data_IF_210252619961
#
_entry.id   IF_210252619961
#
_cell.length_a   1.000
_cell.length_b   1.000
_cell.length_c   1.000
_cell.angle_alpha   90.00
_cell.angle_beta   90.00
_cell.angle_gamma   90.00
#
_symmetry.space_group_name_H-M   'P 1'
#
loop_
_entity.id
_entity.type
_entity.pdbx_description
1 polymer ?
#
# COMPACT_ATOMS: atom_id res chain seq x y z
N UNK A 1 -49.02 -11.67 -5.81
CA UNK A 1 -48.62 -13.10 -5.80
C UNK A 1 -47.31 -12.19 -5.14
N UNK A 2 -47.04 -11.62 -4.16
CA UNK A 2 -46.01 -11.28 -3.28
C UNK A 2 -46.08 -11.45 -1.83
N UNK A 3 -45.58 -12.61 -1.76
CA UNK A 3 -44.69 -12.57 -0.47
C UNK A 3 -43.97 -14.56 0.05
N UNK A 4 -43.34 -14.33 -1.08
CA UNK A 4 -42.18 -15.62 -1.01
C UNK A 4 -40.61 -14.83 -0.91
N UNK A 5 -40.35 -13.86 -1.31
CA UNK A 5 -38.74 -13.37 -0.71
C UNK A 5 -38.32 -12.53 0.44
N UNK A 6 -38.77 -13.29 1.18
CA UNK A 6 -38.30 -12.43 2.70
C UNK A 6 -37.29 -13.53 3.37
N UNK A 7 -38.06 -14.73 3.09
CA UNK A 7 -37.39 -15.98 4.29
C UNK A 7 -35.65 -15.98 4.01
N UNK A 8 -35.05 -15.57 3.44
CA UNK A 8 -33.78 -15.46 2.99
C UNK A 8 -32.45 -14.48 2.88
N UNK A 9 -33.12 -13.31 4.31
CA UNK A 9 -31.55 -12.70 4.18
C UNK A 9 -32.24 -12.30 5.80
N UNK A 10 -30.51 -12.47 6.41
CA UNK A 10 -30.10 -11.61 7.45
C UNK A 10 -29.71 -10.25 7.78
N UNK A 11 -30.31 -10.06 8.72
CA UNK A 11 -29.13 -8.53 9.25
C UNK A 11 -28.20 -8.41 9.91
N UNK A 12 -27.37 -7.68 9.66
CA UNK A 12 -25.99 -7.43 9.54
C UNK A 12 -25.65 -5.95 10.31
N UNK A 13 -24.76 -5.79 11.31
CA UNK A 13 -24.33 -4.21 11.31
C UNK A 13 -23.39 -4.21 10.91
N UNK A 14 -22.57 -3.51 9.88
CA UNK A 14 -21.46 -3.38 8.94
C UNK A 14 -20.29 -2.63 10.13
N UNK A 15 -21.00 -2.21 11.36
CA UNK A 15 -19.79 -1.46 12.19
C UNK A 15 -19.63 -2.72 13.26
N UNK A 16 -20.62 -3.12 13.57
CA UNK A 16 -20.03 -4.16 14.89
C UNK A 16 -20.14 -5.52 15.21
N UNK A 17 -20.22 -5.99 13.66
CA UNK A 17 -20.53 -7.57 13.50
C UNK A 17 -21.32 -8.51 14.37
N UNK A 18 -22.32 -7.76 14.96
CA UNK A 18 -23.05 -8.53 15.62
C UNK A 18 -23.94 -9.19 15.33
N UNK A 19 -24.46 -10.39 15.29
CA UNK A 19 -25.47 -10.80 14.90
C UNK A 19 -27.00 -10.27 15.59
N UNK A 20 -27.68 -9.38 14.58
CA UNK A 20 -28.74 -9.26 15.25
C UNK A 20 -30.28 -10.30 15.58
N UNK A 21 -30.42 -10.72 16.83
CA UNK A 21 -32.01 -11.34 16.89
C UNK A 21 -32.68 -10.48 15.78
N UNK A 22 -34.12 -11.57 14.97
CA UNK A 22 -34.43 -10.98 13.67
C UNK A 22 -35.86 -10.67 14.16
N UNK A 23 -35.88 -9.86 14.87
CA UNK A 23 -36.96 -8.85 15.17
C UNK A 23 -36.65 -8.02 14.13
N UNK A 24 -37.46 -8.23 13.12
CA UNK A 24 -38.33 -7.07 12.10
C UNK A 24 -38.64 -5.85 12.68
N UNK A 25 -38.97 -4.93 13.96
CA UNK A 25 -39.29 -4.13 14.22
C UNK A 25 -38.82 -2.79 14.55
N UNK A 26 -37.00 -3.58 14.62
CA UNK A 26 -35.86 -2.23 14.62
C UNK A 26 -34.89 -2.43 13.64
N UNK A 27 -34.85 -1.25 12.38
CA UNK A 27 -33.84 -1.26 11.32
C UNK A 27 -32.53 -0.96 11.98
N UNK A 28 -32.29 -0.69 13.26
CA UNK A 28 -31.32 0.03 13.65
C UNK A 28 -30.28 -0.95 14.89
N UNK A 29 -29.58 -1.20 14.70
CA UNK A 29 -28.49 -1.87 15.29
C UNK A 29 -28.36 -1.21 16.98
N UNK A 30 -28.53 -2.41 17.74
CA UNK A 30 -28.92 -1.66 19.19
C UNK A 30 -27.31 -1.26 19.48
N UNK A 31 -26.15 -1.81 19.31
CA UNK A 31 -25.05 -1.51 19.64
C UNK A 31 -24.50 -0.11 19.49
N UNK A 32 -25.08 -0.10 18.04
CA UNK A 32 -24.24 1.24 17.38
C UNK A 32 -25.15 2.40 16.31
N UNK A 33 -26.16 2.08 16.98
CA UNK A 33 -27.66 2.75 16.44
C UNK A 33 -27.42 3.12 14.87
N UNK A 34 -26.50 2.23 13.84
CA UNK A 34 -26.89 2.75 12.80
C UNK A 34 -27.78 1.07 11.83
N UNK A 35 -28.35 1.81 11.01
CA UNK A 35 -29.06 1.17 9.75
C UNK A 35 -28.72 -0.11 9.39
N UNK A 36 -29.20 -1.10 9.31
CA UNK A 36 -28.92 -2.47 9.14
C UNK A 36 -28.77 -2.65 7.79
N UNK A 37 -28.18 -3.60 7.50
CA UNK A 37 -27.97 -4.02 6.11
C UNK A 37 -28.40 -5.15 5.95
N UNK A 38 -29.51 -5.28 4.46
CA UNK A 38 -29.66 -6.63 4.58
C UNK A 38 -28.73 -7.69 3.49
N UNK A 39 -28.40 -8.60 4.11
CA UNK A 39 -27.64 -9.54 3.71
C UNK A 39 -27.91 -10.94 3.09
N UNK A 40 -27.43 -11.40 1.47
CA UNK A 40 -28.31 -13.13 1.23
C UNK A 40 -27.65 -13.63 2.29
N UNK A 41 -28.53 -14.81 2.98
CA UNK A 41 -28.36 -16.01 3.55
C UNK A 41 -26.84 -17.04 2.64
N UNK A 42 -25.55 -16.58 2.91
CA UNK A 42 -24.88 -17.88 2.23
C UNK A 42 -25.28 -19.01 3.14
N UNK A 43 -25.47 -20.28 2.36
CA UNK A 43 -25.58 -21.74 3.40
C UNK A 43 -24.47 -21.98 4.05
N UNK A 44 -24.49 -22.32 4.85
CA UNK A 44 -23.26 -22.69 6.37
C UNK A 44 -22.37 -23.32 5.67
N UNK A 45 -20.78 -22.72 5.82
CA UNK A 45 -19.70 -23.84 5.84
C UNK A 45 -18.67 -22.78 5.78
N UNK A 46 -17.85 -22.64 7.22
CA UNK A 46 -16.84 -21.51 7.10
C UNK A 46 -16.38 -20.27 6.42
N UNK A 47 -16.63 -19.53 6.90
CA UNK A 47 -16.13 -18.14 6.61
C UNK A 47 -14.51 -17.60 7.81
N UNK A 48 -13.76 -18.66 7.17
CA UNK A 48 -12.72 -18.14 7.61
C UNK A 48 -12.63 -16.39 7.48
N UNK A 49 -12.83 -15.68 8.13
CA UNK A 49 -12.64 -14.36 8.31
C UNK A 49 -11.04 -14.26 9.35
N UNK A 50 -10.17 -14.88 8.21
CA UNK A 50 -8.58 -14.80 8.72
C UNK A 50 -8.65 -13.38 8.41
N UNK A 51 -8.66 -12.71 9.60
CA UNK A 51 -9.02 -10.92 9.54
C UNK A 51 -6.94 -10.95 8.92
N UNK A 52 -6.77 -10.60 7.65
CA UNK A 52 -5.15 -10.50 7.56
C UNK A 52 -4.86 -9.97 8.12
N UNK A 53 -3.45 -10.08 9.14
CA UNK A 53 -3.21 -9.14 10.20
C UNK A 53 -1.50 -8.83 9.21
N UNK A 54 -2.01 -7.80 8.68
CA UNK A 54 -0.72 -7.04 8.01
C UNK A 54 0.06 -6.58 8.96
N UNK A 55 0.98 -7.18 8.57
CA UNK A 55 2.51 -6.66 10.08
C UNK A 55 3.04 -5.15 9.52
N UNK A 56 3.38 -4.43 10.68
CA UNK A 56 3.93 -3.33 10.14
C UNK A 56 5.57 -3.48 9.79
N UNK A 57 5.63 -2.75 8.82
CA UNK A 57 7.06 -2.94 8.44
C UNK A 57 7.76 -1.68 8.25
N UNK A 58 7.39 -0.57 8.54
CA UNK A 58 7.85 0.66 8.21
C UNK A 58 8.98 0.96 9.17
N UNK A 59 9.16 0.28 10.01
CA UNK A 59 10.69 0.68 11.01
C UNK A 59 12.10 -0.42 10.08
N UNK A 60 11.47 -1.39 9.35
CA UNK A 60 12.48 -1.80 8.90
C UNK A 60 13.10 -0.60 7.54
N UNK A 61 12.06 -0.39 6.86
CA UNK A 61 12.63 0.49 5.68
C UNK A 61 12.91 2.03 5.90
N UNK A 62 12.92 2.19 7.36
CA UNK A 62 13.39 3.63 7.69
C UNK A 62 14.91 3.20 8.28
N UNK A 63 14.97 2.17 9.07
CA UNK A 63 16.49 1.57 9.65
C UNK A 63 17.37 1.89 7.91
N UNK A 64 16.89 1.04 6.95
CA UNK A 64 17.14 0.60 5.49
C UNK A 64 17.69 2.16 4.85
N UNK A 65 16.57 3.25 4.56
CA UNK A 65 16.56 4.11 4.48
C UNK A 65 17.55 4.89 4.56
N UNK A 66 17.97 5.37 6.09
CA UNK A 66 19.07 6.02 6.77
C UNK A 66 20.69 5.33 6.52
N UNK A 67 20.61 3.76 6.31
CA UNK A 67 21.32 3.64 6.07
C UNK A 67 21.86 3.94 4.64
N UNK A 68 21.47 3.26 3.82
CA UNK A 68 21.92 3.93 2.69
C UNK A 68 22.07 4.86 1.99
N UNK A 69 20.85 6.22 3.07
CA UNK A 69 21.26 7.92 2.63
C UNK A 69 22.40 7.95 3.62
N UNK A 70 22.67 7.96 4.48
CA UNK A 70 24.27 7.79 5.21
C UNK A 70 25.28 7.24 4.95
N UNK A 71 25.58 6.19 3.92
CA UNK A 71 26.52 5.45 2.68
C UNK A 71 26.69 6.15 1.62
N UNK A 72 25.55 6.77 1.30
CA UNK A 72 25.66 7.82 -0.09
C UNK A 72 26.26 9.02 0.28
N UNK A 73 25.53 9.51 0.84
CA UNK A 73 25.53 11.31 1.36
C UNK A 73 27.34 11.79 2.04
N UNK A 74 27.84 10.20 2.76
CA UNK A 74 28.87 10.56 3.26
C UNK A 74 30.65 9.83 2.37
N UNK A 75 30.33 8.71 1.27
CA UNK A 75 31.50 7.83 0.81
C UNK A 75 30.95 7.86 -0.61
N UNK A 76 30.17 7.61 -1.48
CA UNK A 76 29.78 7.49 -2.40
C UNK A 76 30.01 8.80 -3.36
N UNK A 77 29.16 9.96 -2.69
CA UNK A 77 28.55 11.34 -3.30
C UNK A 77 30.21 12.24 -4.11
N UNK A 78 31.04 12.04 -2.91
CA UNK A 78 32.07 12.56 -3.18
C UNK A 78 33.37 11.67 -4.21
N UNK A 79 33.05 10.31 -4.30
CA UNK A 79 33.46 9.68 -5.33
C UNK A 79 34.10 10.43 -6.78
N UNK A 80 35.15 10.86 -7.23
CA UNK A 80 35.38 11.02 -8.61
C UNK A 80 34.80 10.40 -9.77
N UNK A 81 34.48 8.83 -9.59
CA UNK A 81 34.24 7.66 -10.65
C UNK A 81 32.73 7.58 -10.32
N UNK A 82 32.22 7.19 -11.63
CA UNK A 82 31.00 7.12 -11.37
C UNK A 82 30.53 5.57 -10.72
N UNK A 83 30.60 5.39 -8.91
CA UNK A 83 29.98 4.70 -8.22
C UNK A 83 28.35 4.29 -8.26
N UNK A 84 27.90 4.30 -9.18
CA UNK A 84 26.24 4.55 -9.37
C UNK A 84 26.03 2.72 -9.25
N UNK A 85 26.60 1.85 -10.21
CA UNK A 85 26.72 0.58 -10.46
C UNK A 85 26.77 -0.40 -8.56
N UNK A 86 28.34 0.29 -8.21
CA UNK A 86 28.42 -0.37 -6.88
C UNK A 86 27.81 0.10 -5.96
N UNK A 87 26.79 1.52 -5.86
CA UNK A 87 26.29 1.73 -5.10
C UNK A 87 24.47 0.79 -4.82
N UNK A 88 23.99 0.46 -6.59
CA UNK A 88 23.08 0.03 -6.67
C UNK A 88 23.14 -1.41 -6.02
N UNK A 89 24.74 -2.04 -6.29
CA UNK A 89 24.23 -3.61 -5.79
C UNK A 89 24.38 -3.71 -4.24
N UNK A 90 25.33 -2.56 -3.73
CA UNK A 90 25.13 -2.71 -2.12
C UNK A 90 23.76 -2.49 -1.82
N UNK A 91 22.69 -1.53 -2.01
CA UNK A 91 21.46 -1.15 -2.48
C UNK A 91 20.53 -2.28 -1.47
N UNK A 92 20.93 -3.60 -2.75
CA UNK A 92 20.29 -4.23 -3.26
C UNK A 92 20.48 -5.22 -1.83
N UNK A 93 21.88 -5.73 -1.86
CA UNK A 93 22.40 -6.43 -0.45
C UNK A 93 21.37 -5.58 1.01
N UNK A 94 21.68 -4.62 1.09
CA UNK A 94 21.27 -3.89 2.38
C UNK A 94 19.82 -3.91 2.35
N UNK A 95 19.17 -3.73 1.50
CA UNK A 95 17.89 -3.91 1.10
C UNK A 95 16.94 -5.36 1.61
N UNK A 96 17.95 -6.19 1.08
CA UNK A 96 17.50 -7.89 1.55
C UNK A 96 17.78 -7.94 3.16
N UNK A 97 18.96 -7.58 3.44
CA UNK A 97 19.14 -8.20 4.90
C UNK A 97 18.42 -7.46 5.68
N UNK A 98 18.22 -5.98 5.43
CA UNK A 98 17.47 -5.47 6.86
C UNK A 98 16.15 -5.05 6.39
N UNK A 99 15.41 -5.51 5.39
CA UNK A 99 14.07 -5.29 5.19
C UNK A 99 13.57 -7.05 4.76
N UNK A 100 13.75 -7.71 3.44
CA UNK A 100 13.20 -9.17 3.23
C UNK A 100 13.44 -9.73 4.44
N UNK A 101 14.90 -10.03 4.78
CA UNK A 101 15.05 -11.07 5.78
C UNK A 101 14.05 -10.88 7.02
N UNK A 102 13.86 -9.80 7.66
CA UNK A 102 13.04 -9.59 8.39
C UNK A 102 11.38 -9.80 8.31
N UNK A 103 11.30 -9.71 7.44
CA UNK A 103 9.55 -10.33 6.77
C UNK A 103 9.69 -11.63 6.36
N UNK A 104 10.46 -12.29 6.14
CA UNK A 104 10.84 -13.94 5.84
C UNK A 104 9.98 -14.30 3.96
N UNK A 105 10.81 -12.76 3.40
CA UNK A 105 10.78 -13.16 1.75
C UNK A 105 12.21 -13.41 1.18
N UNK A 106 12.40 -14.39 0.75
CA UNK A 106 13.54 -14.58 0.07
C UNK A 106 14.09 -13.71 -1.07
N UNK A 107 15.30 -13.08 -0.95
CA UNK A 107 16.02 -11.98 -1.05
C UNK A 107 15.92 -12.38 -2.79
N UNK A 108 15.84 -13.64 -3.27
CA UNK A 108 16.15 -14.14 -4.94
C UNK A 108 14.97 -13.43 -5.46
N UNK A 109 13.61 -13.11 -4.91
CA UNK A 109 12.57 -13.27 -5.12
C UNK A 109 12.56 -11.31 -5.97
N UNK A 110 13.39 -10.71 -5.19
CA UNK A 110 12.51 -9.08 -5.30
C UNK A 110 14.86 -8.66 -5.88
N UNK A 111 14.49 -7.37 -6.81
CA UNK A 111 15.80 -6.33 -6.96
C UNK A 111 15.25 -5.21 -6.41
N UNK A 112 16.04 -4.65 -5.74
CA UNK A 112 15.68 -2.91 -5.41
C UNK A 112 16.33 -1.93 -6.26
N UNK A 113 17.05 -2.17 -6.87
CA UNK A 113 17.55 -1.50 -7.90
C UNK A 113 16.54 -1.14 -9.01
N UNK A 114 16.10 -2.34 -9.51
CA UNK A 114 15.06 -2.52 -11.21
C UNK A 114 13.66 -3.11 -10.63
N UNK A 115 12.87 -2.81 -9.17
CA UNK A 115 12.10 -2.92 -8.87
C UNK A 115 10.67 -3.01 -9.76
N UNK A 116 10.36 -4.61 -9.98
CA UNK A 116 8.86 -4.43 -10.34
C UNK A 116 7.89 -4.17 -8.73
N UNK A 117 6.83 -3.90 -8.74
CA UNK A 117 5.92 -3.30 -7.66
C UNK A 117 6.48 -4.65 -6.90
N UNK A 118 6.43 -4.41 -5.43
CA UNK A 118 6.48 -5.24 -4.07
C UNK A 118 4.97 -6.09 -3.73
N UNK A 119 3.91 -6.38 -4.27
CA UNK A 119 3.18 -7.17 -4.05
C UNK A 119 3.06 -7.07 -2.66
N UNK A 120 4.07 -7.93 -1.83
CA UNK A 120 3.43 -8.01 -0.55
C UNK A 120 3.83 -6.59 0.05
N UNK A 121 4.20 -5.75 -0.11
CA UNK A 121 4.57 -4.09 0.27
C UNK A 121 3.53 -3.47 -0.09
N UNK A 122 2.62 -3.41 1.19
CA UNK A 122 1.39 -2.01 0.92
C UNK A 122 1.50 -1.06 1.35
N UNK A 123 1.56 0.10 0.99
CA UNK A 123 2.24 1.46 0.89
C UNK A 123 0.40 1.98 1.42
N UNK A 124 0.30 2.29 2.51
CA UNK A 124 -1.16 3.20 3.30
C UNK A 124 -0.71 4.10 3.94
N UNK A 125 -1.29 5.62 3.63
CA UNK A 125 -1.49 6.58 4.03
C UNK A 125 -2.27 6.72 5.44
N UNK A 126 -0.65 7.52 6.36
CA UNK A 126 -1.00 7.85 7.61
C UNK A 126 -2.60 8.30 8.09
N UNK A 127 -2.76 9.38 7.51
CA UNK A 127 -4.00 10.47 7.73
C UNK A 127 -5.22 9.83 6.50
N UNK A 128 -6.40 9.15 7.13
CA UNK A 128 -7.57 9.13 6.63
C UNK A 128 -8.37 9.48 4.87
N UNK A 129 -8.08 10.73 5.44
CA UNK A 129 -8.29 11.43 3.77
C UNK A 129 -7.17 12.50 3.61
N UNK A 130 -7.34 13.52 2.37
CA UNK A 130 -7.05 14.16 1.94
C UNK A 130 -5.18 13.92 2.10
N UNK A 131 -5.03 13.27 1.61
CA UNK A 131 -3.11 13.15 1.73
C UNK A 131 -2.71 13.09 -0.06
N UNK A 132 -1.46 14.10 0.58
CA UNK A 132 -1.05 14.47 -1.26
C UNK A 132 -0.26 13.40 -1.62
N UNK A 133 -0.79 13.42 -3.05
CA UNK A 133 0.45 12.41 -3.98
C UNK A 133 1.26 13.01 -5.07
N UNK A 134 1.37 12.36 -6.01
CA UNK A 134 1.82 13.16 -6.65
C UNK A 134 1.83 11.79 -8.00
N UNK A 135 0.75 11.80 -9.33
CA UNK A 135 0.82 10.70 -9.70
C UNK A 135 1.40 10.45 -11.03
N UNK A 136 2.01 10.02 -11.98
CA UNK A 136 2.61 10.01 -13.37
C UNK A 136 2.00 10.53 -14.25
N UNK A 137 2.08 11.56 -14.99
CA UNK A 137 1.17 11.73 -15.93
C UNK A 137 2.14 11.12 -17.22
N UNK A 138 1.09 10.63 -18.08
CA UNK A 138 1.96 10.27 -19.31
C UNK A 138 2.18 11.39 -20.38
N UNK A 139 3.21 11.27 -21.15
CA UNK A 139 3.91 11.90 -21.68
C UNK A 139 4.22 11.52 -23.36
N UNK A 140 4.19 12.26 -24.54
CA UNK A 140 4.44 11.90 -25.51
C UNK A 140 6.23 11.75 -26.04
N UNK A 141 6.96 12.79 -24.24
CA UNK A 141 8.38 12.96 -25.08
C UNK A 141 9.28 11.99 -24.12
N UNK A 142 8.92 11.32 -23.65
CA UNK A 142 9.32 9.89 -22.78
C UNK A 142 9.70 10.59 -21.35
N UNK A 143 9.57 11.74 -21.25
CA UNK A 143 10.05 12.62 -19.70
C UNK A 143 8.69 11.61 -19.04
N UNK A 144 9.11 11.81 -17.26
CA UNK A 144 8.13 11.41 -16.42
C UNK A 144 7.71 12.36 -15.51
N UNK A 145 6.73 13.14 -16.09
CA UNK A 145 5.69 14.50 -15.16
C UNK A 145 5.03 13.82 -13.89
N UNK A 146 4.89 14.15 -12.63
CA UNK A 146 4.55 14.02 -11.56
C UNK A 146 3.84 14.98 -11.08
N UNK A 147 2.53 15.29 -11.86
CA UNK A 147 2.06 16.18 -12.07
C UNK A 147 0.00 16.33 -12.62
N UNK A 148 -0.08 14.85 -12.25
CA UNK A 148 -1.54 14.61 -12.51
C UNK A 148 -2.36 15.44 -12.18
N UNK A 149 -3.63 16.34 -12.47
CA UNK A 149 -4.47 16.66 -11.77
C UNK A 149 -5.03 16.32 -10.22
N UNK A 150 -4.77 14.51 -10.15
CA UNK A 150 -5.46 13.85 -8.99
C UNK A 150 -4.25 13.95 -8.33
N UNK A 151 -4.20 15.17 -7.04
CA UNK A 151 -3.32 15.23 -5.95
C UNK A 151 -3.14 14.59 -4.90
N UNK A 152 -4.51 14.49 -4.15
CA UNK A 152 -5.04 14.10 -3.15
C UNK A 152 -5.44 12.78 -3.14
N UNK A 153 -5.49 11.87 -1.86
CA UNK A 153 -6.37 10.75 -2.19
C UNK A 153 -6.73 10.43 -0.43
N UNK A 154 -7.60 9.07 -0.44
CA UNK A 154 -7.98 8.94 0.75
C UNK A 154 -7.36 6.95 1.29
N UNK A 155 -7.52 7.20 2.21
CA UNK A 155 -6.91 5.55 2.85
C UNK A 155 -7.44 4.41 2.32
N UNK A 156 -8.86 4.37 1.93
CA UNK A 156 -9.99 3.36 2.16
C UNK A 156 -10.47 3.30 0.39
N UNK A 157 -9.73 3.99 -0.35
CA UNK A 157 -10.00 4.54 -2.11
C UNK A 157 -8.96 3.85 -2.84
N UNK A 158 -7.66 3.83 -2.38
CA UNK A 158 -6.31 3.17 -2.98
C UNK A 158 -5.85 2.46 -2.46
N UNK A 159 -5.62 1.84 -3.38
CA UNK A 159 -4.06 0.34 -2.79
C UNK A 159 -2.90 1.20 -3.50
N UNK A 160 -1.69 0.65 -3.01
CA UNK A 160 -0.63 1.13 -3.18
C UNK A 160 0.45 0.32 -2.65
N UNK A 161 1.40 -0.50 -3.95
CA UNK A 161 2.73 -1.34 -3.76
C UNK A 161 3.47 -0.58 -4.32
N UNK A 162 4.36 -0.97 -2.82
CA UNK A 162 5.87 -0.19 -2.83
C UNK A 162 6.90 -0.61 -4.01
N UNK A 163 7.57 0.48 -4.85
CA UNK A 163 8.21 -0.24 -5.93
C UNK A 163 9.63 0.34 -5.36
N UNK A 164 10.14 1.35 -4.62
CA UNK A 164 11.42 1.33 -3.81
C UNK A 164 11.05 3.10 -3.76
N UNK A 165 12.28 3.50 -2.58
CA UNK A 165 12.29 5.19 -1.98
C UNK A 165 12.71 6.07 -3.23
N UNK A 166 12.23 6.78 -3.76
CA UNK A 166 13.00 7.69 -4.85
C UNK A 166 13.41 9.07 -4.28
N UNK A 167 13.89 9.50 -4.95
CA UNK A 167 14.47 11.34 -5.13
C UNK A 167 14.84 12.22 -5.99
N UNK A 168 14.15 12.97 -7.07
CA UNK A 168 14.13 13.89 -7.80
C UNK A 168 15.83 13.68 -8.03
N UNK A 169 17.05 14.05 -7.45
CA UNK A 169 17.98 14.46 -7.74
C UNK A 169 18.93 12.73 -6.99
N UNK A 170 19.06 11.85 -7.94
CA UNK A 170 19.75 10.63 -7.53
C UNK A 170 21.11 10.79 -7.18
N UNK A 171 21.73 12.44 -7.94
CA UNK A 171 23.27 12.27 -7.99
C UNK A 171 23.72 13.50 -6.85
N UNK A 172 23.16 13.88 -6.38
CA UNK A 172 23.18 15.22 -5.31
C UNK A 172 22.94 14.03 -3.67
N UNK A 173 22.61 15.03 -2.76
CA UNK A 173 22.14 14.36 -1.40
C UNK A 173 20.83 13.72 -1.76
N UNK A 174 21.40 12.40 -1.34
CA UNK A 174 19.99 11.89 -1.10
C UNK A 174 19.00 11.75 0.13
N UNK A 175 17.80 12.51 0.34
CA UNK A 175 16.65 12.06 1.34
C UNK A 175 16.13 11.02 0.96
N UNK A 176 15.82 10.42 0.23
CA UNK A 176 14.90 9.52 -0.34
C UNK A 176 13.79 10.08 0.28
N UNK A 177 13.11 10.60 0.20
CA UNK A 177 11.63 11.42 0.70
C UNK A 177 10.23 11.32 0.33
N UNK A 178 10.42 10.29 -1.18
CA UNK A 178 9.20 9.77 -0.97
C UNK A 178 9.27 8.33 -1.47
N UNK A 179 8.01 7.48 -1.54
CA UNK A 179 8.25 5.95 -1.72
C UNK A 179 7.64 6.52 -2.93
N UNK A 180 8.32 5.56 -4.33
CA UNK A 180 7.86 5.36 -6.05
C UNK A 180 6.80 4.24 -5.19
N UNK A 181 5.41 4.22 -5.75
CA UNK A 181 4.45 3.35 -5.40
C UNK A 181 4.05 2.83 -6.93
N UNK A 182 3.22 1.98 -6.99
CA UNK A 182 2.08 1.78 -8.31
C UNK A 182 0.46 1.27 -7.22
N UNK A 183 -0.26 2.16 -8.25
CA UNK A 183 -1.04 1.93 -7.77
C UNK A 183 -2.30 0.62 -8.50
N UNK A 184 -2.29 -0.38 -7.82
CA UNK A 184 -3.39 -1.13 -7.95
C UNK A 184 -4.53 -1.16 -7.62
N UNK A 185 -5.22 -0.36 -6.97
CA UNK A 185 -6.83 -0.39 -7.27
C UNK A 185 -6.54 1.60 -6.67
N UNK A 186 -7.90 1.96 -7.31
CA UNK A 186 -8.40 3.35 -6.93
C UNK A 186 -9.45 3.04 -7.45
N UNK A 187 -10.23 3.17 -6.40
CA UNK A 187 -12.11 3.15 -6.82
C UNK A 187 -13.07 4.49 -7.56
N UNK A 188 -11.83 5.69 -7.18
CA UNK A 188 -12.95 7.22 -7.24
C UNK A 188 -11.86 7.28 -8.34
N UNK A 189 -10.50 7.06 -9.29
CA UNK A 189 -10.15 7.05 -10.40
C UNK A 189 -9.75 6.13 -10.92
N UNK A 190 -10.37 5.06 -11.32
CA UNK A 190 -10.09 3.46 -12.13
C UNK A 190 -8.74 3.91 -13.28
N UNK A 191 -9.45 5.14 -13.74
CA UNK A 191 -8.11 4.88 -14.91
C UNK A 191 -6.35 5.73 -14.64
N UNK A 192 -6.57 5.35 -13.32
CA UNK A 192 -5.20 5.73 -12.39
C UNK A 192 -4.37 5.08 -12.28
N UNK A 193 -5.54 3.48 -12.03
CA UNK A 193 -4.72 1.55 -11.88
C UNK A 193 -3.75 1.98 -13.01
N UNK A 194 -2.19 0.68 -12.68
CA UNK A 194 -1.39 0.71 -12.82
C UNK A 194 -0.26 1.69 -13.17
N UNK A 195 -0.61 3.16 -12.82
CA UNK A 195 0.39 4.08 -12.94
C UNK A 195 1.00 4.17 -11.96
N UNK A 196 1.97 4.84 -12.01
CA UNK A 196 3.44 4.81 -10.77
C UNK A 196 2.56 6.04 -10.10
N UNK A 197 3.19 6.60 -8.96
CA UNK A 197 3.41 7.68 -7.56
C UNK A 197 4.16 7.86 -6.96
N UNK A 198 3.91 9.00 -6.71
CA UNK A 198 5.26 9.17 -5.11
C UNK A 198 4.48 9.82 -4.06
N UNK A 199 4.76 9.27 -3.33
CA UNK A 199 4.11 8.97 -1.63
C UNK A 199 5.38 10.13 -0.93
N UNK A 200 4.69 10.76 0.31
CA UNK A 200 5.72 10.97 1.24
C UNK A 200 5.83 9.77 1.99
N UNK A 201 7.40 9.29 2.45
CA UNK A 201 7.71 8.73 3.30
C UNK A 201 7.00 9.11 4.64
N UNK A 202 6.87 10.26 5.09
CA UNK A 202 6.86 10.47 6.64
C UNK A 202 4.84 10.61 6.18
N UNK A 203 4.30 10.94 5.30
CA UNK A 203 2.68 10.58 5.31
C UNK A 203 2.02 9.37 4.75
N UNK A 204 3.03 8.36 5.37
CA UNK A 204 2.74 6.81 4.46
C UNK A 204 3.35 5.49 5.72
N UNK A 205 2.72 4.93 6.08
CA UNK A 205 3.21 3.70 6.53
C UNK A 205 3.41 2.21 5.60
N UNK A 206 4.06 1.54 5.88
CA UNK A 206 4.37 0.14 5.40
C UNK A 206 4.47 -0.89 5.68
N UNK A 207 3.31 -2.07 4.97
CA UNK A 207 2.24 -3.29 5.37
C UNK A 207 3.44 -4.60 5.13
N UNK A 208 3.42 -5.46 5.69
CA UNK A 208 3.55 -6.93 4.91
C UNK A 208 2.28 -7.30 5.31
N UNK A 209 2.10 -8.24 3.65
CA UNK A 209 0.42 -8.55 3.17
C UNK A 209 0.97 -10.00 2.93
N UNK A 210 0.79 -10.95 3.90
CA UNK A 210 1.51 -12.10 3.58
C UNK A 210 0.60 -13.35 2.27
N UNK A 211 -0.71 -12.35 2.43
CA UNK A 211 -1.62 -12.63 1.19
C UNK A 211 -1.54 -12.42 -0.42
N UNK A 212 -0.68 -11.67 -0.46
CA UNK A 212 -0.21 -11.29 -2.08
C UNK A 212 1.05 -11.72 -2.12
N UNK A 213 -0.18 -13.71 -3.00
CA UNK A 213 0.52 -14.66 -3.51
C UNK A 213 1.53 -14.14 -4.70
N UNK A 214 3.00 -14.75 -4.54
CA UNK A 214 4.07 -13.98 -5.20
C UNK A 214 3.49 -14.04 -6.67
N UNK A 215 4.78 -13.67 -7.27
CA UNK A 215 4.93 -12.93 -8.61
C UNK A 215 3.78 -13.19 -9.36
#
# INVERSE_FOLDING_TARGET
MIKLVIKEMDMYCPRCAYPTDNSIEQNFCRNCKQILALVPRTPSGEVDQQAVKLKNVTPYLQDFRECVRSLWNTYFRILEVDASCLFSQLTDQLFSALVLEQIGVPPQLYTYTYPEPFHCLRVVPTAIVDVPIMINRPSEDGNRYWDDPVNRVQQSEIDLRLIKYFDFDEQSYIDYKYYLVRITAFTSHPHLVDRDALMDAQSASVYFDDQGNGP
#
